data_IF_100751612236
#
_entry.id   IF_100751612236
#
_cell.length_a   1.000
_cell.length_b   1.000
_cell.length_c   1.000
_cell.angle_alpha   90.00
_cell.angle_beta   90.00
_cell.angle_gamma   90.00
#
_symmetry.space_group_name_H-M   'P 1'
#
loop_
_entity.id
_entity.type
_entity.pdbx_description
1 polymer ?
#
# COMPACT_ATOMS: atom_id res chain seq x y z
N UNK A 1 3.44 1.13 4.64
CA UNK A 1 4.34 0.93 5.82
C UNK A 1 3.05 1.78 7.00
N UNK A 2 2.67 1.12 8.22
CA UNK A 2 1.86 1.74 9.30
C UNK A 2 0.15 1.28 8.72
N UNK A 3 -0.05 0.15 8.63
CA UNK A 3 -1.16 -0.62 8.55
C UNK A 3 -1.99 -1.54 9.81
N UNK A 4 -2.89 -0.89 9.83
CA UNK A 4 -3.85 -1.79 11.13
C UNK A 4 -3.44 -3.00 11.08
N UNK A 5 -3.58 -3.88 12.33
CA UNK A 5 -3.37 -5.21 11.78
C UNK A 5 -4.36 -6.13 11.81
N UNK A 6 -5.65 -5.75 11.59
CA UNK A 6 -6.65 -6.48 11.07
C UNK A 6 -7.06 -6.05 9.97
N UNK A 7 -5.72 -5.63 8.81
CA UNK A 7 -6.06 -5.27 7.65
C UNK A 7 -5.96 -6.53 6.70
N UNK A 8 -6.54 -7.02 5.55
CA UNK A 8 -6.13 -8.12 4.60
C UNK A 8 -5.55 -7.93 3.62
N UNK A 9 -5.08 -8.56 2.64
CA UNK A 9 -4.70 -8.35 1.33
C UNK A 9 -5.64 -8.02 0.51
N UNK A 10 -6.93 -9.00 0.74
CA UNK A 10 -8.17 -7.88 0.19
C UNK A 10 -8.43 -6.65 0.18
N UNK A 11 -8.55 -6.40 1.19
CA UNK A 11 -8.29 -4.50 1.37
C UNK A 11 -7.51 -3.73 1.38
N UNK A 12 -6.43 -3.87 0.89
CA UNK A 12 -5.01 -3.28 0.35
C UNK A 12 -5.43 -3.55 -1.29
N UNK A 13 -5.51 -4.86 -1.92
CA UNK A 13 -5.96 -4.33 -2.86
C UNK A 13 -6.70 -3.82 -3.74
N UNK A 14 -7.93 -3.34 -3.01
CA UNK A 14 -9.19 -2.76 -3.22
C UNK A 14 -9.00 -1.26 -3.20
N UNK A 15 -8.17 -0.86 -1.84
CA UNK A 15 -7.90 0.68 -1.87
C UNK A 15 -7.10 1.07 -3.03
N UNK A 16 -5.42 -0.19 -3.48
CA UNK A 16 -4.69 0.14 -4.41
C UNK A 16 -5.38 -0.17 -5.95
N UNK A 17 -6.19 -1.12 -6.20
CA UNK A 17 -6.89 -0.89 -7.55
C UNK A 17 -7.27 0.19 -8.30
N UNK A 18 -7.86 0.73 -7.39
CA UNK A 18 -8.29 2.39 -8.11
C UNK A 18 -7.12 3.08 -8.76
N UNK A 19 -6.28 2.92 -8.26
CA UNK A 19 -4.76 3.13 -8.68
C UNK A 19 -4.04 3.00 -9.90
N UNK A 20 -4.40 1.38 -10.18
CA UNK A 20 -4.23 0.18 -11.32
C UNK A 20 -4.01 -0.85 -10.56
N UNK A 21 -3.98 -2.02 -12.06
CA UNK A 21 -4.24 -3.46 -11.83
C UNK A 21 -2.92 -3.86 -10.65
N UNK A 22 -3.34 -4.61 -9.25
CA UNK A 22 -2.25 -5.20 -8.90
C UNK A 22 -2.41 -6.58 -9.32
N UNK A 23 -0.78 -7.13 -8.68
CA UNK A 23 0.30 -8.18 -9.50
C UNK A 23 -0.40 -9.22 -7.94
N UNK A 24 0.26 -8.78 -6.36
CA UNK A 24 0.47 -9.33 -6.06
C UNK A 24 0.45 -8.50 -4.53
N UNK A 25 0.05 -8.92 -3.87
CA UNK A 25 0.05 -7.96 -2.15
C UNK A 25 0.59 -8.90 -0.90
N UNK A 26 1.57 -8.31 -0.38
CA UNK A 26 2.36 -8.97 0.78
C UNK A 26 2.26 -8.51 2.02
N UNK A 27 1.08 -9.23 2.65
CA UNK A 27 1.61 -8.72 4.29
C UNK A 27 2.38 -9.09 5.17
N UNK A 28 2.83 -8.59 5.94
CA UNK A 28 4.16 -8.73 6.57
C UNK A 28 3.91 -7.75 8.20
N UNK A 29 3.00 -8.63 8.74
CA UNK A 29 2.88 -8.37 10.22
C UNK A 29 4.08 -9.03 11.06
N UNK A 30 4.87 -7.83 11.56
CA UNK A 30 6.00 -8.45 12.78
C UNK A 30 5.69 -7.79 14.11
N UNK A 31 6.02 -8.25 15.06
CA UNK A 31 5.45 -7.63 16.62
C UNK A 31 5.86 -6.02 16.86
N UNK A 32 6.37 -5.12 16.07
CA UNK A 32 6.65 -3.96 16.19
C UNK A 32 6.49 -3.28 15.54
N UNK A 33 6.04 -3.97 13.80
CA UNK A 33 5.71 -3.59 11.97
C UNK A 33 4.72 -4.03 11.65
N UNK A 34 4.33 -3.53 11.28
CA UNK A 34 3.15 -3.98 10.09
C UNK A 34 2.91 -3.13 8.97
N UNK A 35 3.47 -3.81 7.36
CA UNK A 35 3.46 -3.15 6.59
C UNK A 35 3.49 -4.38 5.66
N UNK A 36 2.71 -3.48 3.99
CA UNK A 36 3.02 -4.66 3.11
C UNK A 36 3.63 -4.10 1.82
N UNK A 37 3.77 -4.94 1.18
CA UNK A 37 4.29 -4.81 -0.06
C UNK A 37 3.33 -5.33 -0.95
N UNK A 38 3.15 -4.47 -2.26
CA UNK A 38 2.45 -4.13 -3.41
C UNK A 38 2.96 -4.44 -4.62
N UNK A 39 2.77 -5.23 -5.25
CA UNK A 39 3.42 -5.28 -6.51
C UNK A 39 1.77 -5.10 -7.76
N UNK A 40 2.37 -3.77 -8.64
CA UNK A 40 1.53 -3.60 -9.74
C UNK A 40 2.17 -4.37 -10.71
N UNK A 41 0.91 -5.10 -11.67
CA UNK A 41 1.28 -5.08 -13.24
C UNK A 41 2.30 -4.48 -13.97
N UNK A 42 1.92 -2.92 -13.89
CA UNK A 42 2.96 -1.91 -14.30
C UNK A 42 3.26 -1.01 -13.59
N UNK A 43 5.19 -1.19 -14.20
CA UNK A 43 5.54 -0.64 -12.67
C UNK A 43 5.69 1.02 -13.09
N UNK A 44 5.26 2.06 -13.70
CA UNK A 44 4.70 3.17 -13.89
C UNK A 44 4.13 3.31 -13.12
N UNK A 45 2.32 2.71 -12.62
CA UNK A 45 1.54 2.75 -11.52
C UNK A 45 1.99 3.01 -10.39
N UNK A 46 3.02 2.12 -10.07
CA UNK A 46 3.78 1.97 -8.43
C UNK A 46 4.65 3.68 -8.27
N UNK A 47 4.89 3.91 -9.37
CA UNK A 47 6.03 5.24 -9.58
C UNK A 47 5.09 6.24 -9.09
N UNK A 48 4.20 6.38 -10.17
CA UNK A 48 3.15 7.78 -10.07
C UNK A 48 2.34 7.54 -8.20
N UNK A 49 1.86 6.27 -8.27
CA UNK A 49 1.27 6.12 -6.43
C UNK A 49 2.14 7.03 -5.49
N UNK A 50 3.56 6.27 -5.91
CA UNK A 50 4.70 6.83 -4.93
C UNK A 50 4.90 8.16 -4.89
N UNK A 51 4.94 8.98 -5.95
CA UNK A 51 4.99 10.30 -6.55
C UNK A 51 3.93 11.07 -6.41
N UNK A 52 2.23 11.06 -6.15
CA UNK A 52 1.43 11.91 -5.59
C UNK A 52 1.31 11.22 -3.64
N UNK A 53 1.67 10.51 -3.91
CA UNK A 53 1.53 9.87 -2.52
C UNK A 53 2.85 10.60 -1.38
N UNK A 54 3.75 11.15 -1.54
CA UNK A 54 5.21 11.38 -1.19
C UNK A 54 4.73 13.06 -1.26
N UNK A 55 4.32 13.84 -1.73
CA UNK A 55 3.54 15.26 -0.88
C UNK A 55 2.21 15.28 -0.29
N UNK A 56 1.17 13.83 -0.11
CA UNK A 56 0.20 13.80 0.49
C UNK A 56 0.05 12.54 0.85
N UNK A 57 0.42 12.80 2.30
CA UNK A 57 0.29 11.20 2.77
C UNK A 57 -0.98 10.13 2.45
N UNK A 58 -1.13 8.98 1.86
CA UNK A 58 -2.41 8.31 2.01
C UNK A 58 -3.15 8.04 3.17
N UNK A 59 -3.56 8.16 3.15
CA UNK A 59 -4.95 7.66 4.30
C UNK A 59 -5.69 6.09 4.65
N UNK A 60 -5.30 5.46 5.08
CA UNK A 60 -6.21 4.32 4.69
C UNK A 60 -6.98 3.87 6.26
N UNK A 61 -8.11 3.43 5.96
CA UNK A 61 -9.04 3.31 7.61
C UNK A 61 -8.60 4.67 8.19
N UNK A 62 -8.57 5.94 7.81
CA UNK A 62 -9.08 6.70 8.87
C UNK A 62 -7.00 7.01 9.68
N UNK A 63 -5.56 6.38 9.30
CA UNK A 63 -4.69 6.50 9.45
C UNK A 63 -4.05 6.66 8.31
N UNK A 64 -2.69 7.61 8.40
CA UNK A 64 -1.60 8.01 7.55
C UNK A 64 -0.86 6.63 7.12
N UNK A 65 -0.97 6.12 6.34
CA UNK A 65 0.34 5.39 5.70
C UNK A 65 1.20 5.85 5.06
N UNK A 66 2.51 5.48 5.13
CA UNK A 66 3.50 5.58 4.60
C UNK A 66 3.80 4.47 3.33
N UNK A 67 4.02 5.32 2.47
CA UNK A 67 4.30 4.56 1.00
C UNK A 67 5.72 4.48 0.81
N UNK A 68 6.49 3.77 0.04
CA UNK A 68 8.60 3.84 0.48
C UNK A 68 8.18 2.43 -0.94
N UNK A 69 9.57 2.88 -2.06
CA UNK A 69 10.16 1.72 -2.95
C UNK A 69 10.28 0.22 -1.89
N UNK A 70 10.10 -0.60 -2.22
CA UNK A 70 10.85 -1.89 -2.08
C UNK A 70 12.20 -2.00 -2.30
#
# INVERSE_FOLDING_TARGET
KNFPRETTSAEIENCFQSFGAVHDVKIIAKENTHFAFISFVNENTALDVLRQHAIAPLTFLNRPIVLAPA
#
